data_IF_328000020561
#
_entry.id   IF_328000020561
#
_cell.length_a   1.000
_cell.length_b   1.000
_cell.length_c   1.000
_cell.angle_alpha   90.00
_cell.angle_beta   90.00
_cell.angle_gamma   90.00
#
_symmetry.space_group_name_H-M   'P 1'
#
loop_
_entity.id
_entity.type
_entity.pdbx_description
1 polymer ?
#
# COMPACT_ATOMS: atom_id res chain seq x y z
N UNK A 1 -31.55 0.18 -1.91
CA UNK A 1 -30.58 0.21 -0.46
C UNK A 1 -29.44 -0.54 -0.46
N UNK A 2 -30.23 -1.74 0.30
CA UNK A 2 -29.54 -2.91 0.31
C UNK A 2 -27.57 -2.85 0.28
N UNK A 3 -27.71 -2.63 -1.43
CA UNK A 3 -26.34 -2.89 -2.16
C UNK A 3 -25.18 -1.22 -2.15
N UNK A 4 -26.11 -0.36 -1.66
CA UNK A 4 -25.41 0.76 -0.69
C UNK A 4 -24.93 0.36 0.90
N UNK A 5 -26.07 -0.03 1.51
CA UNK A 5 -25.58 -0.19 2.67
C UNK A 5 -24.92 -1.31 3.02
N UNK A 6 -24.48 -2.16 2.07
CA UNK A 6 -23.55 -3.23 2.10
C UNK A 6 -22.40 -2.40 2.23
N UNK A 7 -22.28 -1.85 0.88
CA UNK A 7 -20.92 -1.11 0.56
C UNK A 7 -20.34 -0.17 1.98
N UNK A 8 -21.40 0.74 2.54
CA UNK A 8 -21.05 1.01 4.08
C UNK A 8 -20.31 0.18 4.65
N UNK A 9 -21.06 -1.15 5.14
CA UNK A 9 -21.41 -2.08 6.03
C UNK A 9 -19.32 -2.48 5.51
N UNK A 10 -19.24 -2.91 4.52
CA UNK A 10 -17.12 -3.51 4.05
C UNK A 10 -16.67 -1.78 4.25
N UNK A 11 -16.73 -1.00 3.89
CA UNK A 11 -16.18 0.42 4.11
C UNK A 11 -15.78 0.72 5.67
N UNK A 12 -16.55 -0.08 6.38
CA UNK A 12 -16.45 0.83 7.61
C UNK A 12 -15.42 -0.26 8.49
N UNK A 13 -15.35 -1.51 8.01
CA UNK A 13 -14.71 -2.46 8.34
C UNK A 13 -13.26 -2.62 7.86
N UNK A 14 -12.92 -2.33 6.82
CA UNK A 14 -12.34 -1.83 6.50
C UNK A 14 -10.99 -1.03 7.23
N UNK A 15 -11.73 0.15 7.50
CA UNK A 15 -11.16 0.87 8.12
C UNK A 15 -11.13 0.67 9.91
N UNK A 16 -11.70 -0.25 10.34
CA UNK A 16 -11.49 -0.72 11.89
C UNK A 16 -10.75 -1.79 11.78
N UNK A 17 -10.59 -2.93 10.48
CA UNK A 17 -9.13 -3.31 10.59
C UNK A 17 -7.89 -2.91 10.46
N UNK A 18 -7.74 -1.83 9.87
CA UNK A 18 -6.65 -0.91 9.40
C UNK A 18 -5.90 -0.15 10.52
N UNK A 19 -7.37 0.67 11.38
CA UNK A 19 -6.66 1.11 12.65
C UNK A 19 -5.90 0.03 13.20
N UNK A 20 -6.80 -1.25 13.48
CA UNK A 20 -6.24 -2.11 14.59
C UNK A 20 -4.93 -2.60 14.34
N UNK A 21 -4.35 -2.86 12.40
CA UNK A 21 -3.18 -2.71 12.33
C UNK A 21 -2.10 -1.92 12.92
N UNK A 22 -2.49 -0.40 12.51
CA UNK A 22 -1.62 0.44 12.39
C UNK A 22 -1.51 0.64 13.52
N UNK A 23 -2.04 0.63 14.80
CA UNK A 23 -1.81 0.50 16.08
C UNK A 23 -1.72 -0.42 17.15
N UNK A 24 -1.81 -1.44 16.18
CA UNK A 24 -1.50 -2.85 17.47
C UNK A 24 -0.28 -3.22 16.65
N UNK A 25 -0.18 -3.57 15.12
CA UNK A 25 0.57 -4.84 14.51
C UNK A 25 1.79 -4.63 13.68
N UNK A 26 1.58 -2.97 13.10
CA UNK A 26 2.69 -2.35 12.05
C UNK A 26 4.10 -2.90 12.77
N UNK A 27 4.17 -2.36 13.90
CA UNK A 27 5.25 -2.25 14.53
C UNK A 27 5.89 -3.64 14.93
N UNK A 28 5.26 -4.97 14.98
CA UNK A 28 6.03 -5.93 15.22
C UNK A 28 6.80 -6.47 13.79
N UNK A 29 8.05 -7.58 13.66
CA UNK A 29 8.62 -8.01 13.06
C UNK A 29 8.34 -9.39 13.16
N UNK A 30 7.02 -9.97 12.95
CA UNK A 30 6.43 -11.19 12.16
C UNK A 30 5.59 -10.69 10.80
N UNK A 31 6.41 -10.36 9.95
CA UNK A 31 6.44 -9.85 8.76
C UNK A 31 5.02 -10.93 7.92
N UNK A 32 5.10 -12.00 8.12
CA UNK A 32 4.21 -13.03 7.28
C UNK A 32 3.03 -12.44 8.14
N UNK A 33 3.08 -12.63 9.07
CA UNK A 33 1.37 -12.45 10.03
C UNK A 33 0.83 -11.38 9.99
N UNK A 34 1.92 -9.88 9.63
CA UNK A 34 1.17 -8.92 8.92
C UNK A 34 0.74 -8.80 7.72
N UNK A 35 1.02 -9.74 6.93
CA UNK A 35 0.96 -9.59 5.49
C UNK A 35 -0.17 -10.44 5.38
N UNK A 36 -0.54 -11.60 5.95
CA UNK A 36 -1.82 -12.34 6.71
C UNK A 36 -2.33 -11.53 7.04
N UNK A 37 -2.60 -10.83 7.94
CA UNK A 37 -3.42 -10.33 8.71
C UNK A 37 -4.03 -8.82 7.66
N UNK A 38 -2.90 -8.47 6.52
CA UNK A 38 -3.57 -7.10 5.76
C UNK A 38 -4.15 -7.65 4.67
N UNK A 39 -3.82 -8.68 3.68
CA UNK A 39 -4.90 -9.55 3.05
C UNK A 39 -6.11 -10.48 3.75
N UNK A 40 -6.04 -11.33 4.21
CA UNK A 40 -7.24 -11.62 5.48
C UNK A 40 -8.22 -10.73 5.65
N UNK A 41 -7.89 -9.80 6.30
CA UNK A 41 -9.08 -8.41 6.80
C UNK A 41 -9.48 -8.17 5.62
N UNK A 42 -8.68 -7.69 4.37
CA UNK A 42 -9.66 -7.44 3.21
C UNK A 42 -10.86 -8.11 2.84
N UNK A 43 -10.62 -9.48 2.63
CA UNK A 43 -11.78 -10.43 2.80
C UNK A 43 -12.76 -10.66 3.52
N UNK A 44 -12.68 -10.51 4.90
CA UNK A 44 -13.26 -11.14 6.18
C UNK A 44 -14.16 -9.87 5.72
N UNK A 45 -13.50 -8.38 5.51
CA UNK A 45 -14.17 -7.58 5.42
C UNK A 45 -15.55 -7.47 4.61
N UNK A 46 -15.54 -8.26 3.59
CA UNK A 46 -16.07 -8.47 2.39
C UNK A 46 -17.22 -9.31 2.85
N UNK A 47 -16.88 -10.85 3.39
CA UNK A 47 -17.70 -11.93 4.14
C UNK A 47 -18.37 -11.44 5.37
N UNK A 48 -18.12 -10.50 6.11
CA UNK A 48 -18.84 -10.28 7.11
C UNK A 48 -20.62 -9.80 7.14
N UNK A 49 -20.54 -8.64 6.01
CA UNK A 49 -22.04 -8.64 6.08
C UNK A 49 -22.78 -9.76 5.00
N UNK A 50 -22.03 -10.56 4.63
CA UNK A 50 -23.17 -11.74 3.99
C UNK A 50 -24.20 -12.73 5.15
N UNK A 51 -23.20 -12.82 6.09
CA UNK A 51 -23.78 -13.67 7.39
C UNK A 51 -24.85 -12.82 7.89
N UNK A 52 -26.05 -13.16 7.26
CA UNK A 52 -27.53 -13.47 7.72
C UNK A 52 -27.62 -14.47 8.85
N UNK A 53 -28.23 -13.76 10.15
CA UNK A 53 -28.48 -14.35 10.54
C UNK A 53 -30.24 -14.51 10.28
N UNK A 54 -30.81 -16.03 10.71
CA UNK A 54 -32.02 -16.68 10.81
C UNK A 54 -32.69 -16.25 11.59
N UNK A 55 -33.70 -15.32 10.91
CA UNK A 55 -34.66 -14.75 12.25
C UNK A 55 -35.18 -15.46 12.83
N UNK A 56 -35.56 -15.42 14.20
CA UNK A 56 -36.58 -16.82 14.89
C UNK A 56 -38.15 -15.97 14.76
N UNK A 57 -39.14 -17.10 13.59
CA UNK A 57 -40.41 -16.31 13.16
C UNK A 57 -41.19 -16.41 14.47
N UNK A 58 -41.63 -15.36 14.74
CA UNK A 58 -42.39 -15.26 16.07
C UNK A 58 -43.82 -15.32 15.30
N UNK A 59 -44.32 -16.30 15.68
CA UNK A 59 -46.03 -16.60 14.99
C UNK A 59 -46.67 -16.16 15.79
N UNK A 60 -47.10 -14.86 14.71
CA UNK A 60 -48.19 -13.92 15.54
C UNK A 60 -49.45 -14.57 14.61
N UNK A 61 -50.09 -14.59 16.08
CA UNK A 61 -51.67 -15.45 15.26
C UNK A 61 -52.27 -13.87 14.92
N UNK A 62 -52.90 -14.00 13.49
CA UNK A 62 -53.65 -12.88 13.27
C UNK A 62 -54.84 -12.73 13.73
N UNK A 63 -54.64 -11.29 14.39
CA UNK A 63 -55.83 -10.97 14.91
C UNK A 63 -56.50 -9.73 13.79
N UNK A 64 -57.60 -10.60 13.99
CA UNK A 64 -58.39 -10.10 12.90
C UNK A 64 -59.46 -9.00 13.22
N UNK A 65 -58.89 -7.66 13.03
CA UNK A 65 -59.16 -6.70 12.98
C UNK A 65 -60.41 -6.66 12.16
N UNK A 66 -61.65 -6.38 12.09
CA UNK A 66 -62.77 -5.58 11.11
C UNK A 66 -62.19 -4.94 10.77
N UNK A 67 -61.43 -4.66 9.08
CA UNK A 67 -60.73 -3.02 8.94
C UNK A 67 -62.56 -2.25 8.16
N UNK A 68 -62.37 -1.50 8.49
CA UNK A 68 -63.69 -0.36 8.45
C UNK A 68 -62.93 0.08 7.68
N UNK A 69 -63.56 -0.05 6.08
CA UNK A 69 -63.36 0.53 4.86
C UNK A 69 -62.93 2.04 4.76
N UNK A 70 -62.61 3.15 5.61
CA UNK A 70 -62.49 4.32 5.02
C UNK A 70 -61.63 4.38 4.09
N UNK A 71 -62.56 5.62 3.46
CA UNK A 71 -61.53 6.05 2.12
C UNK A 71 -60.29 6.41 2.36
N UNK A 72 -59.00 5.41 1.80
CA UNK A 72 -57.53 5.90 1.84
C UNK A 72 -57.35 6.69 1.01
N UNK A 73 -57.86 8.16 1.08
CA UNK A 73 -57.30 9.07 0.53
C UNK A 73 -55.47 9.14 0.17
N UNK A 74 -55.41 8.32 -1.34
CA UNK A 74 -53.61 7.75 -1.49
C UNK A 74 -53.18 9.33 -1.23
N UNK A 75 -52.27 9.28 -0.40
CA UNK A 75 -51.48 10.51 -0.06
C UNK A 75 -49.79 10.59 -1.72
N UNK A 76 -49.99 11.28 -1.90
CA UNK A 76 -48.87 11.30 -2.69
C UNK A 76 -47.79 11.17 -2.43
N UNK A 77 -47.15 10.56 -2.79
CA UNK A 77 -45.74 10.27 -2.02
C UNK A 77 -44.90 10.84 -2.65
N UNK A 78 -44.10 11.12 -1.34
CA UNK A 78 -43.08 12.16 -1.27
C UNK A 78 -42.03 11.96 -1.69
N UNK A 79 -42.26 12.36 -3.38
CA UNK A 79 -40.71 12.23 -4.42
C UNK A 79 -39.30 12.04 -3.54
N UNK A 80 -39.15 10.61 -3.53
CA UNK A 80 -37.86 10.27 -3.00
C UNK A 80 -36.54 10.75 -3.50
N UNK A 81 -35.81 12.10 -2.83
CA UNK A 81 -34.65 12.76 -3.72
C UNK A 81 -33.63 11.63 -3.56
N UNK A 82 -33.70 10.63 -2.64
CA UNK A 82 -32.84 9.40 -2.53
C UNK A 82 -32.84 8.45 -4.27
N UNK A 83 -34.15 8.21 -4.60
CA UNK A 83 -34.49 7.66 -5.70
C UNK A 83 -34.05 8.60 -7.23
N UNK A 84 -33.92 9.80 -6.94
CA UNK A 84 -32.97 10.46 -8.33
C UNK A 84 -31.82 10.65 -8.39
N UNK A 85 -31.32 10.92 -7.12
CA UNK A 85 -29.93 10.41 -7.11
C UNK A 85 -29.10 9.66 -7.05
N UNK A 86 -29.60 8.32 -6.92
CA UNK A 86 -29.33 6.87 -6.55
C UNK A 86 -28.62 6.19 -8.11
N UNK A 87 -29.26 6.78 -9.17
CA UNK A 87 -28.82 5.88 -10.67
C UNK A 87 -27.96 6.96 -11.26
N UNK A 88 -27.59 8.60 -10.46
CA UNK A 88 -26.57 9.36 -10.82
C UNK A 88 -25.78 8.79 -10.37
N UNK A 89 -25.67 9.00 -9.14
CA UNK A 89 -24.53 8.28 -8.80
C UNK A 89 -24.02 6.97 -8.98
N UNK A 90 -24.62 5.79 -9.14
CA UNK A 90 -24.24 4.42 -9.46
C UNK A 90 -23.47 4.70 -10.80
N UNK A 91 -24.01 5.79 -12.40
CA UNK A 91 -23.40 6.12 -12.97
C UNK A 91 -22.54 6.63 -12.85
N UNK A 92 -21.86 7.48 -11.83
CA UNK A 92 -20.41 8.05 -12.09
C UNK A 92 -19.71 7.09 -10.87
N UNK A 93 -20.12 6.67 -10.19
CA UNK A 93 -18.97 5.29 -9.54
C UNK A 93 -18.75 4.44 -11.22
N UNK A 94 -19.67 3.87 -11.58
CA UNK A 94 -19.27 2.84 -12.78
C UNK A 94 -18.19 4.10 -13.37
N UNK A 95 -18.71 5.09 -14.09
CA UNK A 95 -17.54 5.67 -14.91
C UNK A 95 -16.26 5.67 -14.74
N UNK A 96 -16.18 6.20 -12.66
CA UNK A 96 -14.85 6.40 -12.16
C UNK A 96 -13.91 4.99 -12.45
N UNK A 97 -14.93 3.82 -12.22
CA UNK A 97 -14.45 2.49 -12.33
C UNK A 97 -13.72 2.12 -13.22
N UNK A 98 -14.61 2.50 -14.78
CA UNK A 98 -14.27 1.92 -15.62
C UNK A 98 -13.51 2.59 -16.23
N UNK A 99 -13.45 4.03 -16.22
CA UNK A 99 -12.00 4.64 -16.27
C UNK A 99 -10.98 4.12 -15.63
N UNK A 100 -10.84 3.64 -14.43
CA UNK A 100 -9.48 3.07 -13.42
C UNK A 100 -8.95 2.02 -13.85
N UNK A 101 -10.45 1.03 -14.33
CA UNK A 101 -9.97 -0.14 -15.08
C UNK A 101 -9.31 -0.10 -16.38
N UNK A 102 -9.57 0.71 -17.34
CA UNK A 102 -8.87 1.24 -18.52
C UNK A 102 -7.42 1.45 -18.42
N UNK A 103 -6.80 2.31 -17.13
CA UNK A 103 -5.51 2.67 -17.06
C UNK A 103 -4.96 1.26 -16.38
N UNK A 104 -5.71 0.75 -15.62
CA UNK A 104 -4.88 -0.29 -14.87
C UNK A 104 -4.63 -1.93 -15.68
N UNK A 105 -5.81 -1.72 -17.09
CA UNK A 105 -5.61 -2.92 -18.00
C UNK A 105 -4.44 -1.91 -18.92
N UNK A 106 -4.17 -0.98 -19.48
CA UNK A 106 -2.18 -0.18 -20.15
C UNK A 106 -1.91 -0.16 -19.42
N UNK A 107 -1.58 -0.40 -17.66
CA UNK A 107 -0.25 -0.50 -16.94
C UNK A 107 0.36 -1.76 -16.74
N UNK A 108 -1.16 -2.32 -17.16
CA UNK A 108 -0.85 -4.31 -17.37
C UNK A 108 -0.17 -4.75 -18.28
N UNK A 109 -0.59 -4.03 -19.53
CA UNK A 109 -0.63 -4.61 -20.88
C UNK A 109 1.11 -3.87 -20.95
N UNK A 110 1.19 -2.30 -20.43
CA UNK A 110 2.64 -1.91 -20.86
C UNK A 110 3.96 -2.92 -20.24
N UNK A 111 3.71 -3.23 -19.02
CA UNK A 111 4.16 -4.13 -18.34
C UNK A 111 4.62 -5.41 -19.03
N UNK A 112 3.54 -6.01 -20.07
CA UNK A 112 3.26 -7.79 -20.73
C UNK A 112 4.69 -6.71 -22.28
N UNK A 113 4.08 -5.73 -22.70
CA UNK A 113 5.20 -5.41 -23.73
C UNK A 113 6.81 -5.21 -23.38
N UNK A 114 6.87 -4.87 -22.28
CA UNK A 114 8.41 -4.20 -21.73
C UNK A 114 9.02 -5.89 -21.85
N UNK A 115 7.92 -6.64 -21.20
CA UNK A 115 8.63 -8.32 -21.00
C UNK A 115 8.76 -9.09 -22.56
N UNK A 116 8.25 -8.46 -23.01
CA UNK A 116 8.17 -8.97 -24.71
C UNK A 116 9.26 -8.69 -25.98
N UNK A 117 9.80 -7.20 -25.10
CA UNK A 117 10.92 -6.58 -26.50
C UNK A 117 12.46 -7.39 -26.44
N UNK A 118 12.50 -8.01 -24.79
CA UNK A 118 14.07 -8.38 -24.82
C UNK A 118 14.27 -9.52 -24.33
N UNK A 119 15.43 -10.00 -24.91
CA UNK A 119 16.11 -11.46 -24.56
C UNK A 119 15.80 -11.79 -23.39
N UNK A 120 14.57 -13.36 -23.22
CA UNK A 120 14.57 -13.64 -21.52
C UNK A 120 15.83 -14.95 -21.63
N UNK A 121 16.60 -14.33 -20.36
CA UNK A 121 17.37 -15.70 -19.72
C UNK A 121 16.14 -16.33 -18.46
N UNK A 122 16.47 -17.72 -18.67
CA UNK A 122 15.92 -18.33 -17.60
C UNK A 122 17.10 -18.69 -16.82
N UNK A 123 16.56 -18.00 -15.58
CA UNK A 123 17.75 -18.22 -14.09
C UNK A 123 17.18 -19.01 -13.02
N UNK A 124 17.05 -20.03 -13.23
CA UNK A 124 16.71 -21.27 -12.15
C UNK A 124 15.11 -20.89 -12.26
N UNK A 125 14.27 -20.72 -10.88
CA UNK A 125 13.41 -20.09 -10.78
C UNK A 125 12.13 -18.90 -11.47
N UNK A 126 13.39 -17.93 -12.18
CA UNK A 126 13.21 -17.09 -12.30
C UNK A 126 13.56 -16.25 -13.72
N UNK A 127 12.84 -15.77 -14.57
CA UNK A 127 12.82 -15.21 -16.08
C UNK A 127 13.27 -13.75 -15.71
N UNK A 128 14.77 -13.73 -16.32
CA UNK A 128 15.35 -12.17 -16.03
C UNK A 128 15.04 -11.62 -17.82
N UNK A 129 14.80 -10.85 -17.78
CA UNK A 129 14.86 -9.93 -18.32
C UNK A 129 15.72 -8.43 -18.50
N UNK A 130 16.57 -8.45 -19.34
CA UNK A 130 17.66 -7.13 -19.35
C UNK A 130 17.35 -5.88 -20.02
N UNK A 131 17.04 -4.93 -19.26
CA UNK A 131 16.39 -3.56 -20.43
C UNK A 131 17.94 -3.06 -20.64
N UNK A 132 17.73 -2.69 -22.07
CA UNK A 132 18.42 -1.86 -22.97
C UNK A 132 18.77 -0.70 -22.39
N UNK A 133 18.23 0.15 -21.69
CA UNK A 133 17.76 1.21 -21.35
C UNK A 133 18.01 1.29 -19.51
N UNK A 134 18.24 2.61 -18.84
CA UNK A 134 18.90 2.67 -17.67
C UNK A 134 17.48 3.79 -16.71
N UNK A 135 16.71 3.96 -17.63
CA UNK A 135 15.48 4.77 -17.16
C UNK A 135 14.40 4.68 -16.14
N UNK A 136 14.43 3.12 -16.22
CA UNK A 136 13.60 2.52 -15.71
C UNK A 136 14.75 2.06 -14.36
N UNK A 137 14.24 1.52 -12.80
CA UNK A 137 14.40 0.95 -11.98
C UNK A 137 14.54 -0.80 -11.96
N UNK A 138 15.34 -1.56 -11.78
CA UNK A 138 14.90 -3.56 -11.33
C UNK A 138 13.81 -3.36 -10.89
N UNK A 139 12.84 -4.00 -11.24
CA UNK A 139 11.70 -4.76 -10.44
C UNK A 139 11.55 -6.15 -11.01
N UNK A 140 10.76 -6.80 -9.71
CA UNK A 140 9.55 -8.48 -10.05
C UNK A 140 8.47 -7.98 -10.60
N UNK A 141 7.76 -8.85 -11.24
CA UNK A 141 5.92 -9.15 -11.65
C UNK A 141 6.00 -10.41 -12.07
N UNK A 142 5.06 -10.82 -10.80
CA UNK A 142 4.90 -12.85 -11.17
C UNK A 142 6.29 -13.03 -10.93
N UNK A 143 6.97 -14.03 -12.08
CA UNK A 143 7.94 -14.82 -12.58
C UNK A 143 9.02 -13.98 -13.25
N UNK A 144 8.86 -12.78 -13.51
CA UNK A 144 9.82 -11.91 -14.74
C UNK A 144 10.38 -11.18 -13.53
N UNK A 145 11.70 -11.20 -13.94
CA UNK A 145 12.72 -10.14 -13.09
C UNK A 145 13.31 -9.06 -14.85
N UNK A 146 13.03 -8.02 -13.94
CA UNK A 146 12.93 -6.85 -15.20
C UNK A 146 14.30 -5.89 -14.78
N UNK A 147 15.24 -6.36 -14.95
CA UNK A 147 16.52 -5.47 -14.49
C UNK A 147 17.45 -4.24 -15.32
N UNK A 148 17.31 -3.34 -15.28
CA UNK A 148 18.50 -2.75 -15.53
C UNK A 148 19.89 -2.88 -16.18
N UNK A 149 20.48 -2.43 -17.22
CA UNK A 149 21.92 -2.57 -17.34
C UNK A 149 22.73 -2.35 -16.49
N UNK A 150 22.79 -0.87 -15.52
CA UNK A 150 23.69 -0.80 -14.39
C UNK A 150 23.22 -1.44 -13.61
N UNK A 151 22.79 -1.82 -12.84
CA UNK A 151 21.51 -2.96 -11.86
C UNK A 151 22.43 -4.28 -12.00
N UNK A 152 22.51 -4.60 -13.58
CA UNK A 152 22.68 -5.90 -13.79
C UNK A 152 24.51 -6.09 -13.98
N UNK A 153 25.04 -5.30 -13.87
CA UNK A 153 27.01 -4.55 -13.86
C UNK A 153 27.31 -4.47 -12.43
N UNK A 154 26.62 -3.48 -11.68
CA UNK A 154 27.11 -2.80 -10.89
C UNK A 154 26.60 -3.74 -9.25
N UNK A 155 25.48 -4.50 -9.42
CA UNK A 155 24.55 -4.28 -8.25
C UNK A 155 24.28 -5.42 -8.25
N UNK A 156 24.22 -6.91 -9.27
CA UNK A 156 23.67 -8.02 -9.36
C UNK A 156 22.98 -8.92 -8.34
N UNK A 157 24.19 -9.30 -7.34
CA UNK A 157 23.88 -10.48 -6.05
C UNK A 157 22.24 -9.90 -5.46
N UNK A 158 22.63 -8.19 -4.78
CA UNK A 158 22.00 -7.71 -4.04
C UNK A 158 20.06 -7.44 -4.09
N UNK A 159 20.10 -7.31 -5.43
CA UNK A 159 19.31 -6.80 -6.17
C UNK A 159 18.50 -8.49 -6.37
N UNK A 160 19.16 -9.41 -7.39
CA UNK A 160 18.43 -10.62 -7.73
C UNK A 160 18.22 -11.24 -6.83
N UNK A 161 18.60 -11.11 -5.22
CA UNK A 161 18.00 -11.83 -3.97
C UNK A 161 17.03 -11.33 -3.52
N UNK A 162 16.91 -9.83 -3.37
CA UNK A 162 15.49 -9.02 -3.01
C UNK A 162 14.34 -9.17 -3.87
N UNK A 163 14.75 -9.21 -5.30
CA UNK A 163 13.74 -9.37 -6.09
C UNK A 163 13.19 -11.31 -6.42
N UNK A 164 14.02 -11.88 -5.84
CA UNK A 164 13.76 -13.56 -5.81
C UNK A 164 12.89 -13.56 -4.76
N UNK A 165 12.66 -13.21 -3.30
CA UNK A 165 12.01 -13.39 -2.58
C UNK A 165 10.81 -12.59 -3.00
N UNK A 166 10.09 -11.54 -3.78
CA UNK A 166 8.93 -11.28 -4.10
C UNK A 166 8.40 -11.41 -5.32
N UNK A 167 8.80 -12.02 -5.54
CA UNK A 167 9.21 -13.65 -7.08
C UNK A 167 8.33 -14.59 -6.40
N UNK A 168 9.18 -15.59 -5.38
CA UNK A 168 8.80 -16.94 -4.56
C UNK A 168 7.59 -16.44 -3.40
N UNK A 169 7.53 -14.97 -2.98
CA UNK A 169 6.38 -15.25 -1.90
C UNK A 169 4.53 -13.97 -2.77
N UNK A 170 5.38 -14.30 -4.39
CA UNK A 170 3.96 -13.74 -5.07
C UNK A 170 3.92 -12.52 -4.69
N UNK A 171 4.35 -11.52 -4.45
CA UNK A 171 4.26 -10.02 -3.99
C UNK A 171 3.44 -9.41 -4.79
N UNK A 172 3.72 -9.84 -6.26
CA UNK A 172 3.07 -8.73 -7.28
C UNK A 172 0.83 -9.16 -7.28
N UNK A 173 0.94 -10.25 -6.65
CA UNK A 173 -0.54 -10.98 -6.77
C UNK A 173 -1.21 -10.20 -5.71
N UNK A 174 -0.57 -9.80 -4.64
CA UNK A 174 -1.04 -9.06 -3.51
C UNK A 174 -1.41 -7.68 -3.61
N UNK A 175 -0.38 -7.21 -4.87
CA UNK A 175 -0.42 -5.13 -5.36
C UNK A 175 -1.47 -5.69 -6.25
N UNK A 176 -1.37 -6.90 -7.04
CA UNK A 176 -2.79 -6.65 -8.58
C UNK A 176 -4.24 -7.35 -7.71
N UNK A 177 -4.37 -7.24 -6.39
CA UNK A 177 -5.69 -8.06 -5.80
C UNK A 177 -5.71 -6.51 -5.22
N UNK A 178 -5.24 -6.09 -4.61
CA UNK A 178 -5.34 -4.36 -3.72
C UNK A 178 -5.76 -3.03 -5.41
N UNK A 179 -4.80 -3.63 -6.32
CA UNK A 179 -5.33 -2.05 -7.16
C UNK A 179 -7.07 -3.00 -7.90
N UNK A 180 -7.31 -4.22 -8.21
CA UNK A 180 -8.59 -4.50 -8.55
C UNK A 180 -9.84 -4.10 -7.48
N UNK A 181 -9.37 -3.81 -6.23
CA UNK A 181 -10.22 -3.21 -4.90
C UNK A 181 -10.50 -1.82 -5.13
N UNK A 182 -9.07 -1.42 -5.76
CA UNK A 182 -8.92 0.08 -5.82
C UNK A 182 -9.57 0.64 -7.00
N UNK A 183 -9.98 -0.02 -7.78
CA UNK A 183 -10.69 0.06 -8.95
C UNK A 183 -12.55 0.41 -8.82
N UNK A 184 -12.78 -0.69 -7.68
CA UNK A 184 -14.34 -0.61 -7.39
C UNK A 184 -14.71 0.02 -6.52
N UNK A 185 -13.70 0.45 -5.40
CA UNK A 185 -14.05 1.28 -4.17
C UNK A 185 -12.68 2.57 -4.40
N UNK A 186 -12.83 2.90 -5.37
CA UNK A 186 -11.91 4.07 -6.30
C UNK A 186 -11.86 5.11 -4.71
N UNK A 187 -13.16 5.89 -4.34
CA UNK A 187 -13.45 7.06 -3.27
C UNK A 187 -12.92 6.47 -2.30
N UNK A 188 -12.47 5.26 -1.94
CA UNK A 188 -12.35 5.02 -0.43
C UNK A 188 -10.46 5.08 0.09
N UNK A 189 -10.29 6.21 0.45
CA UNK A 189 -8.61 6.06 1.02
C UNK A 189 -8.02 5.34 1.37
N UNK A 190 -8.98 3.96 2.22
CA UNK A 190 -7.72 3.15 2.88
C UNK A 190 -7.50 2.36 2.22
N UNK A 191 -8.09 1.84 0.77
CA UNK A 191 -7.30 1.08 0.30
C UNK A 191 -5.41 1.37 0.11
N UNK A 192 -5.88 2.81 -0.04
CA UNK A 192 -4.73 3.49 -0.69
C UNK A 192 -3.34 3.47 0.42
N UNK A 193 -4.13 3.27 1.80
CA UNK A 193 -3.01 2.85 2.59
C UNK A 193 -3.27 1.76 3.30
N UNK A 194 -3.87 0.77 2.66
CA UNK A 194 -3.78 -1.02 2.94
C UNK A 194 -2.54 -0.69 2.02
N UNK A 195 -2.49 -0.17 0.60
CA UNK A 195 -1.57 -0.83 -0.75
C UNK A 195 -0.76 -0.58 0.24
N UNK A 196 0.04 0.42 0.75
CA UNK A 196 1.12 1.01 1.17
C UNK A 196 1.67 0.70 2.10
N UNK A 197 1.14 -0.53 3.09
CA UNK A 197 1.06 -1.07 4.32
C UNK A 197 1.50 -2.22 3.80
N UNK A 198 1.22 -2.79 2.98
CA UNK A 198 1.44 -3.89 2.30
C UNK A 198 2.73 -4.09 1.63
N UNK A 199 3.08 -3.11 0.78
CA UNK A 199 4.05 -2.56 0.05
C UNK A 199 5.29 -2.73 1.46
N UNK A 200 5.00 -1.70 2.63
CA UNK A 200 6.12 -1.87 3.62
C UNK A 200 6.20 -3.14 4.10
N UNK A 201 5.36 -4.25 4.29
CA UNK A 201 5.64 -5.49 4.62
C UNK A 201 6.11 -6.59 3.86
N UNK A 202 5.92 -6.27 2.27
CA UNK A 202 7.03 -6.88 0.96
C UNK A 202 8.31 -6.86 1.21
N UNK A 203 8.61 -4.75 1.44
CA UNK A 203 9.82 -4.70 1.98
C UNK A 203 10.67 -5.41 2.64
N UNK A 204 10.07 -5.32 3.87
CA UNK A 204 10.65 -5.87 5.46
C UNK A 204 10.63 -7.51 4.99
N UNK A 205 9.65 -8.09 4.40
CA UNK A 205 9.63 -9.74 3.55
C UNK A 205 10.90 -9.96 3.20
N UNK A 206 11.50 -9.08 2.35
CA UNK A 206 12.82 -8.87 1.26
C UNK A 206 13.79 -8.95 2.13
N UNK A 207 13.97 -7.72 2.77
CA UNK A 207 15.11 -7.00 3.77
C UNK A 207 15.83 -8.57 4.93
N UNK A 208 15.09 -8.80 5.05
CA UNK A 208 14.53 -10.07 6.02
C UNK A 208 15.45 -11.07 6.00
N UNK A 209 15.74 -11.98 4.20
CA UNK A 209 16.56 -12.45 4.00
C UNK A 209 17.95 -12.20 3.39
N UNK A 210 18.08 -10.55 3.61
CA UNK A 210 20.21 -10.46 2.78
C UNK A 210 20.69 -11.08 4.51
N UNK A 211 21.55 -10.97 4.05
CA UNK A 211 23.01 -12.24 4.46
C UNK A 211 23.93 -10.94 5.46
N UNK A 212 24.02 -10.28 5.05
CA UNK A 212 24.58 -8.90 5.81
C UNK A 212 23.53 -8.44 6.16
N UNK A 213 23.25 -7.73 6.59
CA UNK A 213 22.49 -6.70 7.45
C UNK A 213 23.27 -5.06 7.04
N UNK A 214 24.28 -5.17 7.50
CA UNK A 214 25.31 -3.96 7.69
C UNK A 214 25.63 -3.80 6.35
N UNK A 215 26.48 -4.63 5.40
CA UNK A 215 26.51 -4.16 3.96
C UNK A 215 25.27 -3.71 3.18
N UNK A 216 24.02 -5.19 3.80
CA UNK A 216 22.88 -4.27 2.61
C UNK A 216 22.34 -3.32 3.12
N UNK A 217 22.33 -2.49 4.61
CA UNK A 217 21.89 -1.41 4.93
C UNK A 217 23.12 -0.25 4.22
N UNK A 218 23.71 -0.42 4.31
CA UNK A 218 24.87 0.77 3.09
C UNK A 218 24.62 0.17 2.04
N UNK A 219 24.17 -0.17 1.34
CA UNK A 219 23.67 -1.00 -0.05
C UNK A 219 22.66 -0.15 -0.39
N UNK A 220 21.47 0.06 0.41
CA UNK A 220 20.06 0.42 0.00
C UNK A 220 20.10 1.96 0.10
N UNK A 221 20.78 2.23 0.90
CA UNK A 221 21.08 4.30 1.58
C UNK A 221 22.24 4.65 0.44
N UNK A 222 23.27 3.77 -0.05
CA UNK A 222 23.94 4.24 -1.69
C UNK A 222 23.38 3.71 -2.88
N UNK A 223 22.61 3.03 -3.08
CA UNK A 223 21.35 2.96 -4.01
C UNK A 223 20.32 3.95 -4.37
N UNK A 224 19.89 3.76 -2.82
CA UNK A 224 18.51 5.13 -3.38
C UNK A 224 19.53 6.73 -2.97
N UNK A 225 20.69 6.99 -2.99
CA UNK A 225 21.50 8.15 -3.51
C UNK A 225 22.05 8.36 -4.87
N UNK A 226 22.16 7.31 -5.25
CA UNK A 226 23.22 7.01 -6.68
C UNK A 226 21.84 6.87 -7.85
N UNK A 227 20.53 7.08 -7.62
CA UNK A 227 19.47 6.86 -8.46
C UNK A 227 19.52 7.63 -9.32
N UNK A 228 19.33 7.92 -10.31
CA UNK A 228 19.01 8.84 -11.43
C UNK A 228 17.10 9.36 -11.20
N UNK A 229 17.40 11.02 -11.38
CA UNK A 229 15.65 11.72 -10.44
C UNK A 229 14.59 11.49 -11.28
N UNK A 230 14.84 10.39 -12.50
CA UNK A 230 13.52 9.96 -13.09
C UNK A 230 13.07 7.90 -12.36
N UNK A 231 14.20 7.92 -11.35
CA UNK A 231 13.87 6.22 -10.60
C UNK A 231 12.93 6.90 -9.27
N UNK A 232 12.20 7.79 -9.36
CA UNK A 232 11.00 8.43 -8.17
C UNK A 232 9.76 7.55 -8.09
N UNK A 233 9.50 7.00 -9.22
CA UNK A 233 8.92 5.56 -9.14
C UNK A 233 8.84 4.58 -8.98
N UNK A 234 10.39 3.98 -8.92
CA UNK A 234 10.78 2.54 -7.91
C UNK A 234 10.77 2.12 -7.08
N UNK A 235 10.23 1.21 -6.42
CA UNK A 235 10.39 0.80 -5.06
C UNK A 235 11.50 1.14 -4.10
N UNK A 236 12.63 0.94 -4.44
CA UNK A 236 13.48 1.36 -3.63
C UNK A 236 13.45 2.76 -3.26
N UNK A 237 13.22 3.35 -4.22
CA UNK A 237 13.34 4.96 -4.01
C UNK A 237 12.58 6.00 -2.84
N UNK A 238 11.57 5.31 -2.69
CA UNK A 238 10.45 6.12 -1.72
C UNK A 238 10.67 6.14 -0.15
N UNK A 239 11.65 7.27 -0.06
CA UNK A 239 12.03 7.74 1.01
C UNK A 239 11.61 7.14 2.56
N UNK A 240 9.93 7.68 2.74
CA UNK A 240 9.40 7.22 3.67
C UNK A 240 9.36 5.81 4.22
N UNK A 241 9.84 4.56 2.50
CA UNK A 241 9.73 3.29 2.69
C UNK A 241 11.19 2.99 3.46
N UNK A 242 12.47 4.02 2.41
CA UNK A 242 13.76 3.53 3.18
C UNK A 242 14.05 4.00 4.70
N UNK A 243 13.46 4.85 5.29
CA UNK A 243 13.83 4.99 6.23
C UNK A 243 12.86 3.86 7.54
N UNK A 244 12.00 3.36 7.37
CA UNK A 244 11.25 2.02 7.74
C UNK A 244 11.88 1.04 7.51
N UNK A 245 12.28 0.60 5.94
CA UNK A 245 13.31 -0.65 5.84
C UNK A 245 14.31 -0.77 6.59
N UNK A 246 15.34 -0.02 6.99
CA UNK A 246 16.70 0.63 7.62
C UNK A 246 16.09 0.34 8.86
N UNK A 247 14.93 0.71 9.68
CA UNK A 247 14.58 0.73 11.29
C UNK A 247 14.23 -0.48 11.56
N UNK A 248 13.47 -1.10 10.46
CA UNK A 248 13.26 -2.73 10.48
C UNK A 248 14.16 -3.72 10.41
N UNK A 249 15.72 -3.53 9.24
CA UNK A 249 16.64 -4.67 9.57
C UNK A 249 17.43 -4.42 10.66
N UNK A 250 17.10 -3.17 11.34
CA UNK A 250 18.07 -2.82 13.10
C UNK A 250 17.41 -3.06 14.25
N UNK A 251 16.24 -3.64 13.79
CA UNK A 251 14.96 -3.98 14.51
C UNK A 251 15.48 -5.54 15.56
N UNK A 252 15.37 -5.63 16.86
CA UNK A 252 15.38 -6.84 17.47
C UNK A 252 14.25 -7.93 17.25
N UNK A 253 14.15 -8.37 17.14
CA UNK A 253 13.15 -9.83 17.11
C UNK A 253 12.48 -9.22 18.24
N UNK A 254 10.32 -9.49 18.25
CA UNK A 254 9.53 -9.30 19.13
C UNK A 254 9.34 -11.11 19.69
N UNK A 255 9.35 -10.94 20.92
CA UNK A 255 9.26 -11.96 21.73
C UNK A 255 7.72 -12.70 21.44
N UNK A 256 7.79 -14.42 21.11
CA UNK A 256 6.87 -15.13 20.41
C UNK A 256 5.54 -14.72 20.99
N UNK A 257 5.20 -14.55 22.58
CA UNK A 257 3.74 -14.04 22.86
C UNK A 257 3.02 -13.43 21.94
N UNK A 258 3.64 -12.22 21.49
CA UNK A 258 3.43 -11.42 20.71
C UNK A 258 2.41 -11.71 19.61
N UNK A 259 2.51 -12.88 18.78
CA UNK A 259 1.66 -13.68 17.93
C UNK A 259 0.29 -13.93 18.55
N UNK A 260 0.54 -14.28 20.02
CA UNK A 260 -1.03 -13.89 20.27
C UNK A 260 -1.63 -12.65 20.13
N UNK A 261 -1.43 -11.46 19.66
CA UNK A 261 -2.12 -10.27 19.55
C UNK A 261 -3.01 -10.17 18.00
N UNK A 262 -2.51 -11.17 17.03
CA UNK A 262 -3.62 -11.62 15.80
C UNK A 262 -4.25 -12.27 16.35
N UNK A 263 -4.21 -13.02 17.11
CA UNK A 263 -5.87 -13.16 17.87
C UNK A 263 -6.72 -12.05 17.95
N UNK A 264 -6.46 -10.95 17.75
CA UNK A 264 -7.28 -9.66 18.54
C UNK A 264 -8.46 -9.63 17.11
N UNK A 265 -7.98 -10.29 15.85
CA UNK A 265 -9.19 -10.07 14.92
C UNK A 265 -10.56 -10.85 14.95
N UNK A 266 -10.13 -11.81 16.09
CA UNK A 266 -11.57 -12.39 16.51
C UNK A 266 -12.42 -11.90 17.36
N UNK A 267 -12.20 -11.31 18.26
CA UNK A 267 -13.12 -10.63 19.15
C UNK A 267 -13.15 -9.09 18.20
N UNK A 268 -12.66 -8.49 17.50
CA UNK A 268 -13.05 -8.12 16.74
C UNK A 268 -13.99 -7.73 15.68
N UNK A 269 -13.92 -9.21 15.32
CA UNK A 269 -15.03 -10.11 14.14
C UNK A 269 -16.60 -10.09 15.36
N UNK A 270 -16.29 -10.74 16.00
CA UNK A 270 -17.45 -11.18 17.50
C UNK A 270 -18.03 -9.59 17.90
N UNK A 271 -17.61 -8.54 17.80
CA UNK A 271 -17.72 -7.41 18.15
C UNK A 271 -18.79 -6.41 16.78
N UNK A 272 -18.03 -6.93 15.73
CA UNK A 272 -18.76 -6.28 14.48
C UNK A 272 -19.97 -7.50 14.25
N UNK A 273 -19.79 -8.63 14.28
CA UNK A 273 -21.23 -9.36 14.20
C UNK A 273 -22.47 -9.38 15.13
N UNK A 274 -21.66 -8.98 16.72
CA UNK A 274 -23.18 -8.75 17.53
C UNK A 274 -23.57 -7.54 17.40
N UNK A 275 -23.44 -6.26 16.96
CA UNK A 275 -23.54 -4.84 16.35
C UNK A 275 -24.28 -4.74 14.99
N UNK A 276 -24.30 -5.77 14.16
CA UNK A 276 -24.70 -5.49 13.07
C UNK A 276 -26.25 -6.40 13.59
N UNK A 277 -25.94 -7.09 14.04
CA UNK A 277 -27.30 -8.53 14.56
C UNK A 277 -27.94 -7.66 15.64
N UNK A 278 -27.22 -7.04 16.55
CA UNK A 278 -28.52 -6.25 17.78
C UNK A 278 -29.06 -4.69 16.81
N UNK A 279 -28.17 -4.48 16.12
CA UNK A 279 -29.09 -3.52 15.18
C UNK A 279 -30.75 -3.57 14.47
N UNK A 280 -30.09 -4.79 13.20
CA UNK A 280 -31.30 -5.40 12.88
C UNK A 280 -32.86 -5.70 13.94
N UNK A 281 -32.18 -6.45 15.06
CA UNK A 281 -33.49 -6.80 16.00
C UNK A 281 -34.05 -5.48 17.07
N UNK A 282 -33.23 -4.37 16.99
CA UNK A 282 -33.98 -3.22 17.20
C UNK A 282 -34.36 -2.48 16.60
N UNK A 283 -34.15 -2.64 15.39
CA UNK A 283 -34.78 -1.87 14.58
C UNK A 283 -36.29 -2.40 14.21
N UNK A 284 -36.71 -4.23 14.20
CA UNK A 284 -37.13 -4.84 14.33
C UNK A 284 -38.62 -4.27 15.52
N UNK A 285 -37.73 -4.13 16.72
CA UNK A 285 -38.45 -4.09 17.97
C UNK A 285 -39.05 -2.29 17.75
N UNK A 286 -38.51 -1.77 17.35
CA UNK A 286 -39.44 -0.30 16.84
C UNK A 286 -40.55 -0.30 16.37
N UNK A 287 -40.37 -0.68 15.17
CA UNK A 287 -41.43 -1.24 14.26
C UNK A 287 -42.39 -2.20 14.54
N UNK A 288 -42.51 -2.80 15.53
CA UNK A 288 -43.45 -3.68 16.00
C UNK A 288 -43.89 -2.44 17.19
N UNK A 289 -43.36 -1.68 17.91
CA UNK A 289 -43.72 -0.73 18.51
C UNK A 289 -44.55 0.44 18.29
N UNK A 290 -44.15 1.00 16.80
CA UNK A 290 -44.68 2.32 16.46
C UNK A 290 -46.73 1.96 15.93
N UNK A 291 -47.09 0.97 15.12
CA UNK A 291 -48.42 0.68 15.02
C UNK A 291 -49.04 0.74 16.85
N UNK A 292 -48.66 -0.18 17.58
CA UNK A 292 -48.80 -0.27 19.04
C UNK A 292 -48.97 0.83 19.91
N UNK A 293 -48.43 1.73 19.53
CA UNK A 293 -47.90 3.37 20.71
C UNK A 293 -49.35 3.67 19.71
N UNK A 294 -49.24 4.10 18.62
CA UNK A 294 -50.28 5.21 17.66
C UNK A 294 -51.84 4.65 18.09
N UNK A 295 -51.83 3.47 17.95
CA UNK A 295 -53.47 2.58 17.96
C UNK A 295 -53.60 3.06 19.62
N UNK A 296 -52.99 3.26 20.71
CA UNK A 296 -53.09 2.81 22.05
C UNK A 296 -53.53 4.30 22.35
N UNK A 297 -52.89 5.59 21.93
CA UNK A 297 -52.97 6.68 21.75
C UNK A 297 -53.95 7.24 21.61
N UNK A 298 -54.61 6.79 20.39
CA UNK A 298 -55.91 7.31 19.65
C UNK A 298 -56.95 6.75 20.64
N UNK A 299 -57.32 5.34 21.12
CA UNK A 299 -58.01 4.80 22.04
C UNK A 299 -58.29 5.56 22.68
N UNK A 300 -56.87 5.75 23.56
CA UNK A 300 -57.27 6.70 25.09
C UNK A 300 -57.92 7.89 25.47
N UNK A 301 -57.57 8.79 24.09
CA UNK A 301 -58.36 9.88 23.72
C UNK A 301 -59.94 9.64 23.35
N UNK A 302 -60.00 8.79 22.30
CA UNK A 302 -61.51 8.51 22.37
C UNK A 302 -62.27 8.64 23.24
N UNK A 303 -61.80 8.07 24.20
CA UNK A 303 -62.71 7.49 25.31
C UNK A 303 -62.42 8.57 26.74
N UNK A 304 -62.43 9.50 26.45
CA UNK A 304 -62.23 10.74 27.37
C UNK A 304 -63.15 11.71 27.02
N UNK A 305 -63.69 11.67 25.89
CA UNK A 305 -64.80 12.94 25.04
C UNK A 305 -66.40 12.11 25.19
N UNK A 306 -66.35 10.95 25.33
CA UNK A 306 -67.74 10.29 25.86
C UNK A 306 -68.03 10.34 26.73
N UNK A 307 -67.46 10.85 27.98
CA UNK A 307 -67.82 11.17 29.43
C UNK A 307 -68.44 12.26 30.13
N UNK A 308 -68.17 13.49 29.02
CA UNK A 308 -68.90 14.72 29.41
C UNK A 308 -70.34 15.21 28.66
N UNK A 309 -71.09 14.77 28.53
CA UNK A 309 -72.29 15.34 27.44
C UNK A 309 -73.35 14.77 27.81
N UNK A 310 -73.80 15.35 29.15
CA UNK A 310 -75.35 15.12 29.89
C UNK A 310 -75.58 16.26 30.55
N UNK A 311 -75.72 17.63 29.99
CA UNK A 311 -77.20 18.52 30.66
C UNK A 311 -77.42 20.09 30.20
N UNK A 312 -78.58 20.25 29.71
CA UNK A 312 -78.93 21.48 29.29
C UNK A 312 -79.80 22.74 30.35
N UNK A 313 -79.62 24.00 30.32
CA UNK A 313 -79.82 24.81 28.70
C UNK A 313 -79.25 26.00 28.62
N UNK A 314 -80.00 26.90 28.05
CA UNK A 314 -79.71 28.47 27.42
C UNK A 314 -79.38 29.44 28.22
N UNK A 315 -78.60 30.48 28.13
CA UNK A 315 -79.26 31.90 27.79
C UNK A 315 -77.85 32.46 27.65
N UNK A 316 -78.41 34.25 27.12
CA UNK A 316 -77.92 35.16 25.94
C UNK A 316 -78.31 35.94 26.81
N UNK A 317 -78.24 37.53 26.75
CA UNK A 317 -76.96 38.00 26.07
C UNK A 317 -75.85 39.27 26.76
N UNK A 318 -75.63 39.87 26.04
CA UNK A 318 -74.68 41.60 26.65
C UNK A 318 -73.87 41.21 27.62
N UNK A 319 -72.91 42.05 28.16
CA UNK A 319 -72.08 43.44 26.91
C UNK A 319 -71.01 43.64 27.81
N UNK A 320 -69.94 44.66 27.50
CA UNK A 320 -70.06 45.87 26.65
C UNK A 320 -68.51 46.04 26.00
N UNK A 321 -68.27 47.65 26.09
CA UNK A 321 -67.13 48.47 25.64
C UNK A 321 -65.70 48.51 26.21
N UNK A 322 -64.54 48.53 25.85
CA UNK A 322 -63.99 49.34 26.69
C UNK A 322 -62.11 49.19 25.96
N UNK A 323 -61.13 50.09 25.85
CA UNK A 323 -60.25 50.59 25.01
C UNK A 323 -59.88 51.60 25.67
N UNK A 324 -58.10 52.27 25.25
CA UNK A 324 -57.33 51.58 25.67
C UNK A 324 -55.98 52.74 26.59
N UNK A 325 -54.98 52.16 26.94
CA UNK A 325 -53.85 53.46 27.86
C UNK A 325 -52.52 53.13 27.49
N UNK A 326 -51.51 53.66 27.03
CA UNK A 326 -50.15 53.19 27.13
C UNK A 326 -49.33 53.70 28.65
N UNK A 327 -47.83 53.31 28.41
CA UNK A 327 -47.06 53.35 27.62
C UNK A 327 -45.71 52.64 28.57
N UNK A 328 -44.59 52.73 27.90
CA UNK A 328 -43.20 52.20 28.30
C UNK A 328 -42.60 51.39 29.35
N UNK A 329 -41.69 50.10 28.86
CA UNK A 329 -40.51 50.18 29.21
C UNK A 329 -39.84 49.51 28.66
N UNK A 330 -38.22 49.62 28.07
CA UNK A 330 -37.41 49.08 27.91
C UNK A 330 -37.55 47.81 27.05
N UNK A 331 -37.20 47.33 26.05
CA UNK A 331 -36.67 46.08 25.58
C UNK A 331 -34.83 46.23 25.38
N UNK A 332 -34.58 45.19 25.35
CA UNK A 332 -32.59 44.88 24.92
C UNK A 332 -32.62 43.83 24.16
N UNK A 333 -32.22 44.46 23.09
CA UNK A 333 -31.40 43.31 22.03
C UNK A 333 -29.87 43.17 21.53
N UNK A 334 -29.07 42.56 22.00
CA UNK A 334 -27.87 42.26 20.78
C UNK A 334 -27.76 40.76 21.30
N UNK A 335 -26.79 40.07 20.82
CA UNK A 335 -26.06 40.53 19.01
C UNK A 335 -26.63 39.38 18.11
N UNK A 336 -26.26 39.42 17.09
CA UNK A 336 -26.21 38.93 15.98
C UNK A 336 -24.91 38.56 15.10
N UNK A 337 -24.41 37.77 14.97
CA UNK A 337 -22.46 37.07 14.44
C UNK A 337 -22.89 36.97 12.72
N UNK A 338 -21.93 37.88 12.25
CA UNK A 338 -21.39 37.71 10.93
C UNK A 338 -20.17 37.29 11.32
N UNK A 339 -19.50 36.57 9.99
CA UNK A 339 -18.35 36.19 9.69
C UNK A 339 -18.22 37.26 7.79
N UNK A 340 -17.00 37.59 7.85
CA UNK A 340 -16.28 38.51 6.79
C UNK A 340 -16.06 37.43 5.76
N UNK A 341 -16.25 37.76 4.55
CA UNK A 341 -15.50 36.92 2.83
C UNK A 341 -14.59 37.49 2.57
N UNK A 342 -13.42 37.42 2.65
CA UNK A 342 -12.20 38.19 1.66
C UNK A 342 -12.29 37.58 0.27
N UNK A 343 -12.40 38.23 -0.63
CA UNK A 343 -12.52 38.10 -2.16
C UNK A 343 -10.51 38.48 -2.65
N UNK A 344 -10.08 37.61 -3.63
CA UNK A 344 -8.81 38.26 -4.00
C UNK A 344 -9.36 39.20 -5.24
N UNK A 345 -8.50 40.34 -5.41
CA UNK A 345 -8.29 41.15 -6.36
C UNK A 345 -6.96 41.68 -6.68
N UNK A 346 -6.45 41.29 -8.00
CA UNK A 346 -4.96 41.95 -8.32
C UNK A 346 -4.34 43.44 -8.77
N UNK A 347 -3.48 43.78 -8.13
CA UNK A 347 -2.20 44.83 -9.23
C UNK A 347 -1.18 44.61 -9.31
N UNK A 348 -0.67 44.67 -10.30
CA UNK A 348 0.68 44.78 -10.26
C UNK A 348 1.27 46.05 -10.09
N UNK A 349 2.51 45.97 -9.22
CA UNK A 349 3.58 47.13 -9.61
C UNK A 349 5.04 46.48 -10.55
N UNK A 350 5.24 46.90 -11.71
CA UNK A 350 6.68 46.43 -12.18
C UNK A 350 7.62 46.87 -11.36
N UNK A 351 9.21 46.24 -10.80
CA UNK A 351 10.29 46.26 -11.41
C UNK A 351 11.23 45.40 -10.92
N UNK A 352 12.16 45.58 -12.15
CA UNK A 352 12.81 44.81 -12.21
C UNK A 352 14.31 45.25 -11.04
N UNK A 353 15.63 44.44 -10.37
CA UNK A 353 16.57 44.64 -10.29
C UNK A 353 17.31 43.58 -11.17
N UNK A 354 18.70 43.68 -11.71
CA UNK A 354 19.37 43.30 -12.53
C UNK A 354 20.65 43.27 -12.17
N UNK A 355 21.57 42.33 -11.93
CA UNK A 355 23.11 42.22 -11.73
C UNK A 355 23.38 40.51 -11.26
N UNK A 356 24.38 39.65 -11.67
CA UNK A 356 24.71 38.74 -10.98
C UNK A 356 25.88 38.80 -10.02
N UNK A 357 26.05 37.73 -8.88
CA UNK A 357 27.29 37.79 -8.04
C UNK A 357 27.77 36.40 -8.38
N UNK A 358 29.03 36.52 -8.00
CA UNK A 358 29.99 35.47 -8.16
C UNK A 358 30.45 34.44 -7.36
N UNK A 359 30.97 33.13 -7.76
CA UNK A 359 31.64 32.17 -7.19
C UNK A 359 31.80 32.09 -5.78
N UNK A 360 31.27 31.21 -4.69
CA UNK A 360 32.05 30.98 -3.64
C UNK A 360 32.37 29.66 -3.74
N UNK A 361 34.27 29.76 -3.78
CA UNK A 361 34.66 27.97 -3.80
C UNK A 361 34.82 27.76 -2.41
N UNK A 362 34.34 26.54 -2.43
CA UNK A 362 34.83 25.37 -0.86
C UNK A 362 35.27 24.56 -2.01
N UNK A 363 36.77 23.90 -1.61
CA UNK A 363 37.52 22.36 -1.81
C UNK A 363 37.84 21.90 -0.76
N UNK A 364 38.05 20.16 -1.34
CA UNK A 364 39.08 19.73 -0.72
C UNK A 364 38.72 19.51 0.59
N UNK A 365 38.25 17.69 0.52
CA UNK A 365 38.41 17.03 1.60
C UNK A 365 39.37 15.52 0.66
N UNK A 366 40.45 15.20 0.92
CA UNK A 366 41.10 14.35 -0.17
C UNK A 366 41.25 13.34 1.70
N UNK A 367 40.38 12.34 1.39
CA UNK A 367 41.35 11.24 2.08
C UNK A 367 41.45 10.24 1.31
N UNK A 368 42.74 10.15 0.97
CA UNK A 368 43.98 9.03 1.31
C UNK A 368 43.78 7.99 2.14
N UNK A 369 44.62 6.71 1.04
CA UNK A 369 44.33 5.64 1.09
C UNK A 369 44.90 5.18 2.79
N UNK A 370 44.03 4.68 3.88
CA UNK A 370 44.76 3.97 4.79
C UNK A 370 43.94 2.32 4.46
N UNK A 371 45.14 1.16 4.05
CA UNK A 371 44.16 -0.12 4.15
C UNK A 371 44.80 -0.73 5.14
N UNK A 372 43.70 -0.49 6.21
CA UNK A 372 43.66 -1.64 7.46
C UNK A 372 43.70 -3.01 6.81
N UNK A 373 44.16 -4.14 7.63
CA UNK A 373 44.38 -5.34 7.50
C UNK A 373 43.35 -6.20 6.66
N UNK A 374 43.38 -6.64 5.72
CA UNK A 374 42.09 -7.50 5.12
C UNK A 374 42.30 -8.68 6.43
N UNK A 375 41.36 -8.62 6.75
CA UNK A 375 41.10 -10.16 7.67
C UNK A 375 40.87 -11.32 6.92
N UNK A 376 42.09 -12.34 7.52
CA UNK A 376 42.13 -13.78 6.92
C UNK A 376 40.15 -14.57 6.66
N UNK A 377 39.64 -14.49 5.34
CA UNK A 377 38.43 -15.39 5.15
C UNK A 377 38.85 -16.62 4.46
N UNK A 378 38.13 -17.55 6.04
CA UNK A 378 38.18 -18.64 5.67
C UNK A 378 37.41 -19.84 4.90
N UNK A 379 37.59 -21.01 4.11
CA UNK A 379 36.69 -21.70 3.79
C UNK A 379 36.15 -21.60 2.17
N UNK A 380 36.45 -21.62 1.43
CA UNK A 380 35.77 -21.52 0.16
C UNK A 380 35.28 -23.30 0.05
N UNK A 381 33.92 -23.34 0.18
CA UNK A 381 33.70 -24.62 -0.32
C UNK A 381 33.95 -25.55 -1.72
N UNK A 382 34.64 -26.75 -1.53
CA UNK A 382 34.78 -27.48 -2.38
C UNK A 382 33.96 -27.86 -3.53
N UNK A 383 33.37 -27.22 -4.66
CA UNK A 383 32.30 -27.83 -5.49
C UNK A 383 33.81 -28.32 -7.29
N UNK A 384 33.96 -29.34 -7.10
CA UNK A 384 34.90 -29.50 -8.28
C UNK A 384 34.11 -29.32 -9.76
N UNK A 385 34.81 -28.22 -10.65
CA UNK A 385 34.36 -28.07 -11.52
C UNK A 385 35.36 -26.97 -12.03
N UNK A 386 36.07 -27.22 -14.05
CA UNK A 386 36.66 -26.24 -14.44
C UNK A 386 36.48 -24.89 -14.68
N UNK A 387 37.12 -24.39 -14.64
CA UNK A 387 36.99 -22.50 -13.80
C UNK A 387 36.89 -21.81 -15.50
N UNK A 388 35.37 -21.73 -15.79
CA UNK A 388 34.91 -20.96 -17.20
C UNK A 388 35.05 -19.41 -16.71
N UNK A 389 35.74 -19.24 -17.48
CA UNK A 389 35.44 -17.83 -17.35
C UNK A 389 34.59 -17.36 -18.52
N UNK A 390 33.03 -17.36 -18.35
CA UNK A 390 32.21 -16.64 -18.71
C UNK A 390 32.18 -15.29 -19.43
N UNK A 391 32.97 -15.10 -20.93
CA UNK A 391 33.27 -13.47 -20.67
C UNK A 391 34.21 -13.48 -22.80
N UNK A 392 33.27 -14.54 -23.56
CA UNK A 392 34.35 -14.85 -24.51
C UNK A 392 34.60 -13.60 -25.53
N UNK A 393 33.56 -12.49 -25.44
CA UNK A 393 33.78 -11.34 -26.32
C UNK A 393 34.58 -9.90 -25.34
N UNK A 394 34.98 -10.46 -23.69
CA UNK A 394 35.13 -8.76 -23.13
C UNK A 394 36.58 -8.65 -23.27
N UNK A 395 36.66 -7.08 -22.71
CA UNK A 395 38.35 -6.78 -22.67
C UNK A 395 39.05 -7.99 -22.39
N UNK A 396 38.91 -9.05 -21.13
CA UNK A 396 40.09 -9.86 -20.35
C UNK A 396 39.62 -11.16 -21.31
N UNK A 397 39.13 -11.08 -22.38
CA UNK A 397 39.32 -12.29 -23.38
C UNK A 397 41.11 -12.76 -24.22
N UNK A 398 41.85 -11.49 -23.78
CA UNK A 398 43.51 -11.44 -24.02
C UNK A 398 44.43 -11.36 -23.20
N UNK A 399 43.85 -11.48 -21.57
CA UNK A 399 44.38 -11.78 -20.44
C UNK A 399 45.84 -12.29 -20.34
N UNK A 400 46.51 -11.43 -20.17
CA UNK A 400 47.64 -12.32 -19.29
C UNK A 400 47.35 -12.99 -18.22
N UNK A 401 48.33 -14.53 -18.24
CA UNK A 401 48.32 -15.04 -16.94
C UNK A 401 49.26 -15.12 -16.57
N UNK A 402 49.86 -15.27 -15.54
CA UNK A 402 51.03 -15.51 -14.39
C UNK A 402 51.13 -16.45 -13.44
N UNK A 403 51.90 -17.30 -13.38
CA UNK A 403 51.51 -18.41 -12.57
C UNK A 403 52.69 -18.25 -11.85
N UNK A 404 52.50 -18.05 -10.32
CA UNK A 404 53.57 -18.46 -9.36
C UNK A 404 54.82 -17.56 -9.55
N UNK A 405 54.39 -16.37 -10.71
CA UNK A 405 55.63 -15.23 -10.87
C UNK A 405 55.72 -15.31 -12.12
N UNK A 406 55.58 -16.71 -12.85
CA UNK A 406 56.20 -16.42 -13.93
C UNK A 406 54.79 -16.59 -15.21
N UNK A 407 55.26 -15.77 -16.42
CA UNK A 407 54.11 -15.17 -17.56
C UNK A 407 54.11 -16.75 -18.26
N UNK A 408 52.60 -16.75 -18.39
CA UNK A 408 52.52 -18.09 -19.33
C UNK A 408 52.31 -17.23 -21.00
N UNK A 409 52.49 -18.43 -22.00
CA UNK A 409 52.70 -18.02 -23.49
C UNK A 409 51.06 -17.49 -24.19
N UNK A 410 50.20 -18.70 -23.38
CA UNK A 410 48.94 -18.53 -23.74
C UNK A 410 47.92 -17.40 -22.72
N UNK A 411 47.14 -16.86 -23.39
CA UNK A 411 46.65 -15.56 -22.83
C UNK A 411 44.65 -16.01 -22.58
N UNK A 412 43.78 -15.31 -21.56
CA UNK A 412 43.07 -15.71 -21.33
C UNK A 412 42.15 -17.11 -21.12
N UNK A 413 41.12 -17.96 -21.76
CA UNK A 413 40.52 -18.80 -21.33
C UNK A 413 41.25 -20.43 -21.74
N UNK A 414 42.47 -20.04 -22.58
CA UNK A 414 43.81 -20.73 -23.01
C UNK A 414 44.43 -20.64 -22.11
N UNK A 415 45.00 -19.87 -20.94
CA UNK A 415 46.62 -19.92 -20.60
C UNK A 415 46.32 -20.62 -19.10
N UNK A 416 45.07 -21.28 -18.61
CA UNK A 416 45.03 -22.36 -17.55
C UNK A 416 44.47 -23.21 -17.55
N UNK A 417 44.43 -23.85 -18.34
CA UNK A 417 43.66 -26.00 -18.86
C UNK A 417 44.70 -26.41 -17.86
N UNK A 418 45.75 -26.15 -17.66
CA UNK A 418 46.93 -27.53 -16.73
C UNK A 418 46.25 -27.31 -15.57
N UNK A 419 45.98 -26.01 -14.98
CA UNK A 419 46.05 -26.23 -13.09
C UNK A 419 44.65 -26.66 -12.63
N UNK A 420 44.49 -27.77 -11.51
CA UNK A 420 43.61 -28.22 -10.99
C UNK A 420 43.07 -27.18 -10.09
N UNK A 421 41.51 -26.60 -9.55
CA UNK A 421 40.91 -26.36 -8.84
C UNK A 421 41.75 -26.50 -7.15
N UNK A 422 42.32 -27.46 -7.48
CA UNK A 422 42.59 -27.60 -6.20
C UNK A 422 43.86 -27.38 -5.77
N UNK A 423 45.08 -27.01 -6.71
CA UNK A 423 46.21 -26.49 -6.38
C UNK A 423 46.20 -25.17 -6.20
N UNK A 424 45.29 -24.37 -6.42
CA UNK A 424 45.73 -22.82 -6.33
C UNK A 424 45.04 -22.49 -5.19
N UNK A 425 46.19 -21.74 -4.16
CA UNK A 425 46.09 -20.98 -3.55
C UNK A 425 44.94 -19.46 -3.43
N UNK A 426 45.69 -18.56 -4.32
CA UNK A 426 44.94 -17.25 -4.67
C UNK A 426 44.93 -17.03 -5.62
N UNK A 427 43.47 -15.92 -6.32
CA UNK A 427 43.80 -15.75 -7.52
C UNK A 427 43.71 -14.11 -7.48
N UNK A 428 44.34 -13.22 -8.47
CA UNK A 428 44.51 -11.68 -8.09
C UNK A 428 44.62 -11.63 -9.62
N UNK A 429 43.40 -10.08 -10.17
CA UNK A 429 42.88 -9.82 -11.32
C UNK A 429 43.34 -8.06 -10.90
N UNK A 430 44.64 -7.41 -11.82
CA UNK A 430 44.83 -6.82 -11.92
C UNK A 430 43.95 -5.94 -13.21
N UNK A 431 43.46 -4.64 -13.55
CA UNK A 431 43.04 -4.14 -14.55
C UNK A 431 43.41 -3.15 -14.76
N UNK A 432 43.06 -2.30 -15.99
CA UNK A 432 43.60 -0.93 -16.24
C UNK A 432 44.90 -0.19 -16.24
N UNK A 433 45.34 0.85 -15.79
CA UNK A 433 46.52 1.38 -15.46
C UNK A 433 47.58 0.18 -14.65
N UNK A 434 46.93 -0.42 -13.37
CA UNK A 434 47.80 -1.05 -12.99
C UNK A 434 48.28 -2.92 -13.10
N UNK A 435 47.73 -2.76 -14.24
CA UNK A 435 48.35 -3.95 -14.74
C UNK A 435 49.66 -3.65 -15.82
N UNK A 436 49.14 -2.21 -16.42
CA UNK A 436 50.06 -1.91 -17.72
C UNK A 436 51.57 -0.95 -16.50
N UNK A 437 51.09 -0.54 -15.56
CA UNK A 437 52.32 -0.17 -14.53
C UNK A 437 53.48 -1.37 -14.31
N UNK A 438 52.62 -2.57 -14.44
CA UNK A 438 53.63 -4.00 -13.72
C UNK A 438 54.17 -4.93 -15.18
N UNK A 439 53.04 -4.97 -15.97
CA UNK A 439 53.57 -5.58 -17.09
C UNK A 439 53.55 -5.11 -18.66
N UNK A 440 53.60 -3.42 -18.36
CA UNK A 440 53.47 -2.96 -19.48
C UNK A 440 52.46 -3.05 -20.58
N UNK A 441 52.87 -3.00 -22.09
CA UNK A 441 51.83 -2.82 -22.58
C UNK A 441 51.03 -4.80 -23.37
N UNK A 442 51.50 -5.60 -22.72
CA UNK A 442 50.93 -6.93 -22.34
C UNK A 442 49.89 -7.43 -21.41
N UNK A 443 50.10 -6.48 -20.69
CA UNK A 443 48.92 -6.04 -19.32
C UNK A 443 47.56 -5.17 -19.32
N UNK A 444 47.70 -4.63 -21.02
CA UNK A 444 46.77 -3.86 -21.64
C UNK A 444 45.05 -4.34 -21.00
N UNK A 445 45.25 -5.62 -21.55
CA UNK A 445 44.02 -5.87 -21.72
C UNK A 445 43.81 -6.78 -20.14
N UNK A 446 44.37 -6.90 -19.23
CA UNK A 446 44.25 -6.99 -18.09
C UNK A 446 45.18 -8.38 -17.30
N UNK A 447 45.75 -8.83 -15.93
CA UNK A 447 46.37 -9.66 -16.08
C UNK A 447 45.83 -10.28 -15.17
N UNK A 448 45.71 -11.69 -15.07
CA UNK A 448 44.98 -12.79 -14.26
C UNK A 448 46.49 -13.51 -12.96
N UNK A 449 46.66 -13.51 -12.12
CA UNK A 449 47.67 -13.74 -10.84
C UNK A 449 47.12 -14.97 -10.30
N UNK A 450 47.71 -15.99 -10.63
CA UNK A 450 47.42 -17.26 -10.12
C UNK A 450 49.00 -17.78 -9.48
N UNK A 451 48.44 -17.88 -7.74
CA UNK A 451 49.17 -18.65 -6.85
C UNK A 451 48.67 -19.87 -6.79
N UNK A 452 49.58 -21.21 -6.53
CA UNK A 452 49.34 -22.49 -6.32
C UNK A 452 49.77 -22.85 -4.96
N UNK A 453 49.43 -23.62 -4.20
CA UNK A 453 50.06 -24.43 -2.93
C UNK A 453 50.76 -24.73 -3.75
N UNK A 454 52.00 -24.48 -2.49
CA UNK A 454 53.15 -25.77 -2.04
C UNK A 454 53.14 -26.62 -1.58
#
# INVERSE_FOLDING_TARGET
METLLYLAKVNLFWVLFYLTYRLLLRNHTFFIWNRIYLVGSLLIAFLLPLVSFPEAVVTSKPAIYAAASLPYMESPEPVSWLATWSPILFALCAAGSLYLLSAFVRSIRDVFVMIRQDDVMDLNDVKLVLLPHNEVGSFSFFKWLVMNRRDYEENFEPILRHESVHIHQMHSLDIVFIELLKIVFWFNPVLWFYKRSLQEVHEYLADEHAPDRDGYARFLVAYAFNAPAAALTNHFFNGPLLKSRIKMIYKNRNGEWLRSKYLIVLPLICIVLVTTAARERVVESIEKLTPAVIGQMIVEHAKLDDLKAFDTPMEQPVAEIAAPKSKKSKVSKKAKVNFPTTSYTSQIPDTLPQTPAKAATFSNYRYAANIGPIAKMDSFTKVGGTISIRGYNGPGSNALIVVDGVKQEQRGSMGHHHIKPEQIESINVLKNQSAIDIYGNEGKDGVIIINTKK
#
